data_IF_889692323772
#
_entry.id   IF_889692323772
#
_cell.length_a   1.000
_cell.length_b   1.000
_cell.length_c   1.000
_cell.angle_alpha   90.00
_cell.angle_beta   90.00
_cell.angle_gamma   90.00
#
_symmetry.space_group_name_H-M   'P 1'
#
loop_
_entity.id
_entity.type
_entity.pdbx_description
1 polymer ?
#
# COMPACT_ATOMS: atom_id res chain seq x y z
N UNK A 1 -7.83 -3.30 13.64
CA UNK A 1 -7.59 -1.53 14.13
C UNK A 1 -7.14 -1.61 15.27
N UNK A 2 -8.58 -1.39 16.11
CA UNK A 2 -8.29 -1.01 17.22
C UNK A 2 -6.73 -1.41 18.18
N UNK A 3 -6.44 -2.23 18.50
CA UNK A 3 -5.23 -2.82 18.65
C UNK A 3 -4.27 -1.92 18.31
N UNK A 4 -4.06 -2.01 16.66
CA UNK A 4 -2.85 -1.36 16.08
C UNK A 4 -2.89 -0.12 16.42
N UNK A 5 -3.73 1.12 16.58
CA UNK A 5 -4.40 2.25 17.28
C UNK A 5 -3.47 2.47 18.38
N UNK A 6 -3.54 2.05 19.34
CA UNK A 6 -3.55 1.29 20.94
C UNK A 6 -1.92 1.61 20.83
N UNK A 7 -1.36 0.25 20.21
CA UNK A 7 -0.07 0.32 19.87
C UNK A 7 0.82 1.48 19.52
N UNK A 8 0.61 1.87 18.33
CA UNK A 8 0.66 3.07 17.49
C UNK A 8 1.07 4.37 18.95
N UNK A 9 0.06 4.66 19.66
CA UNK A 9 0.26 5.52 20.36
C UNK A 9 1.51 4.86 21.65
N UNK A 10 1.01 3.62 22.27
CA UNK A 10 2.11 3.14 22.97
C UNK A 10 3.71 3.58 22.53
N UNK A 11 3.96 2.99 21.00
CA UNK A 11 5.03 3.12 20.85
C UNK A 11 5.98 4.42 20.62
N UNK A 12 4.56 5.45 20.06
CA UNK A 12 4.72 6.77 20.18
C UNK A 12 5.27 7.34 21.67
N UNK A 13 4.57 6.99 22.51
CA UNK A 13 4.73 7.26 24.18
C UNK A 13 5.95 6.75 24.60
N UNK A 14 6.65 5.40 23.91
CA UNK A 14 8.08 4.94 24.59
C UNK A 14 9.11 5.56 23.76
N UNK A 15 8.93 6.34 22.72
CA UNK A 15 9.93 7.36 21.96
C UNK A 15 10.11 7.91 21.92
N UNK A 16 9.29 9.10 23.32
CA UNK A 16 8.65 9.74 23.17
C UNK A 16 10.07 10.05 24.76
N UNK A 17 9.98 9.11 25.67
CA UNK A 17 11.24 8.87 26.71
C UNK A 17 12.23 9.38 26.89
N UNK A 18 13.22 8.70 25.61
CA UNK A 18 14.48 9.24 25.34
C UNK A 18 14.34 10.60 25.27
N UNK A 19 13.79 10.94 24.24
CA UNK A 19 14.18 12.18 24.23
C UNK A 19 13.69 13.69 24.87
N UNK A 20 12.28 13.23 26.00
CA UNK A 20 12.87 13.84 27.07
C UNK A 20 13.80 13.84 27.82
N UNK A 21 14.67 12.74 27.96
CA UNK A 21 15.31 12.96 28.94
C UNK A 21 16.84 13.14 27.88
N UNK A 22 16.64 13.16 26.93
CA UNK A 22 17.43 14.29 25.98
C UNK A 22 17.66 15.46 26.00
N UNK A 23 16.27 15.66 26.18
CA UNK A 23 15.84 17.24 26.29
C UNK A 23 16.20 17.86 27.56
N UNK A 24 16.47 17.60 28.63
CA UNK A 24 16.08 18.07 29.88
C UNK A 24 18.05 17.97 29.98
N UNK A 25 18.71 17.34 29.45
CA UNK A 25 20.21 17.42 30.00
C UNK A 25 20.58 18.23 28.62
N UNK A 26 20.28 18.51 27.55
CA UNK A 26 20.71 19.08 26.13
C UNK A 26 20.07 20.38 26.21
N UNK A 27 19.08 20.98 27.16
CA UNK A 27 18.46 22.08 26.96
C UNK A 27 18.87 22.54 28.27
N UNK A 28 20.24 22.38 28.72
CA UNK A 28 21.40 23.09 29.81
C UNK A 28 22.10 24.21 29.30
N UNK A 29 22.48 23.91 28.22
CA UNK A 29 23.39 24.90 27.47
C UNK A 29 22.94 25.31 26.03
N UNK A 30 23.25 26.53 25.52
CA UNK A 30 22.24 27.23 24.37
C UNK A 30 23.13 26.23 23.01
N UNK A 31 24.32 25.51 22.88
CA UNK A 31 24.64 24.69 22.24
C UNK A 31 24.57 23.74 21.99
N UNK A 32 24.31 22.62 23.11
CA UNK A 32 23.98 21.67 22.91
C UNK A 32 22.42 21.32 22.91
N UNK A 33 21.33 22.15 23.09
CA UNK A 33 20.37 22.64 22.80
C UNK A 33 19.93 22.51 21.27
N UNK A 34 20.82 23.46 20.27
CA UNK A 34 20.98 23.33 19.42
C UNK A 34 21.02 22.02 18.33
N UNK A 35 22.36 21.89 18.83
CA UNK A 35 22.81 20.48 18.30
C UNK A 35 21.98 19.19 18.31
N UNK A 36 21.37 19.00 19.72
CA UNK A 36 20.34 17.96 20.17
C UNK A 36 19.42 17.89 19.00
N UNK A 37 18.30 19.43 18.73
CA UNK A 37 17.47 20.04 18.25
C UNK A 37 17.76 19.22 16.79
N UNK A 38 18.72 19.28 16.02
CA UNK A 38 19.14 19.52 14.78
C UNK A 38 19.62 17.81 14.41
N UNK A 39 19.99 17.16 15.44
CA UNK A 39 20.37 15.53 15.04
C UNK A 39 18.61 14.79 15.26
N UNK A 40 18.08 15.14 16.30
CA UNK A 40 16.68 14.66 16.37
C UNK A 40 15.73 15.10 15.17
N UNK A 41 15.33 16.47 14.78
CA UNK A 41 14.99 16.76 13.74
C UNK A 41 15.16 16.29 12.70
N UNK A 42 16.37 16.18 12.08
CA UNK A 42 16.78 15.35 10.72
C UNK A 42 16.69 13.85 11.35
N UNK A 43 16.83 12.52 12.09
CA UNK A 43 16.48 11.45 12.59
C UNK A 43 15.08 11.15 12.37
N UNK A 44 14.48 12.59 13.33
CA UNK A 44 12.44 11.97 13.22
C UNK A 44 12.12 12.12 11.29
N UNK A 45 12.63 13.27 11.17
CA UNK A 45 12.39 13.44 9.57
C UNK A 45 12.80 12.51 8.68
N UNK A 46 14.18 12.12 8.77
CA UNK A 46 14.30 10.80 7.76
C UNK A 46 13.36 9.33 8.49
N UNK A 47 12.87 8.96 9.24
CA UNK A 47 12.24 7.76 10.02
C UNK A 47 10.58 8.49 9.19
N UNK A 48 10.39 9.60 8.93
CA UNK A 48 9.07 9.80 8.11
C UNK A 48 8.88 8.75 6.73
N UNK A 49 10.30 8.97 6.49
CA UNK A 49 10.49 8.10 4.87
C UNK A 49 9.44 6.80 5.04
N UNK A 50 9.74 5.92 6.18
CA UNK A 50 8.97 4.78 6.54
C UNK A 50 7.74 4.45 6.36
N UNK A 51 6.93 6.19 5.99
CA UNK A 51 5.52 5.91 5.76
C UNK A 51 4.85 5.77 7.41
N UNK A 52 3.17 6.03 7.33
CA UNK A 52 2.19 5.33 8.14
C UNK A 52 2.20 5.70 9.34
N UNK A 53 2.16 4.96 10.40
CA UNK A 53 2.02 5.53 11.80
C UNK A 53 3.61 6.03 12.55
N UNK A 54 4.25 5.94 11.84
CA UNK A 54 5.56 6.21 12.08
C UNK A 54 5.77 7.90 11.92
N UNK A 55 5.17 8.31 9.99
CA UNK A 55 5.34 9.66 9.84
C UNK A 55 4.33 10.21 10.80
N UNK A 56 3.01 9.37 11.17
CA UNK A 56 2.49 10.09 11.77
C UNK A 56 2.76 10.65 13.54
N UNK A 57 3.63 9.85 13.50
CA UNK A 57 4.25 9.91 15.29
C UNK A 57 5.24 11.22 15.21
N UNK A 58 5.69 11.87 13.59
CA UNK A 58 6.79 13.05 14.05
C UNK A 58 6.29 14.02 14.40
N UNK A 59 5.26 14.60 14.31
CA UNK A 59 4.47 16.38 15.02
C UNK A 59 5.14 15.84 16.44
N UNK A 60 4.61 15.15 16.81
CA UNK A 60 4.29 14.78 18.20
C UNK A 60 5.53 14.56 19.32
N UNK A 61 6.45 13.74 18.50
CA UNK A 61 7.99 13.40 18.45
C UNK A 61 8.89 14.54 18.79
N UNK A 62 8.31 15.03 17.89
CA UNK A 62 9.46 16.79 17.42
C UNK A 62 9.01 17.55 18.50
N UNK A 63 7.56 17.72 18.73
CA UNK A 63 6.77 18.47 19.88
C UNK A 63 7.18 18.03 21.52
N UNK A 64 7.41 16.64 21.70
CA UNK A 64 8.02 16.40 22.84
C UNK A 64 9.69 16.85 23.02
N UNK A 65 10.10 16.90 22.51
CA UNK A 65 11.54 17.26 22.10
C UNK A 65 11.87 18.50 22.24
N UNK A 66 10.83 19.75 21.52
CA UNK A 66 11.03 21.10 21.82
C UNK A 66 10.28 21.26 23.09
N UNK A 67 9.58 20.78 23.96
CA UNK A 67 9.21 20.98 25.72
C UNK A 67 10.43 20.78 26.14
N UNK A 68 10.99 19.45 26.15
CA UNK A 68 12.01 19.21 26.86
C UNK A 68 13.46 19.87 27.11
N UNK A 69 13.77 20.38 25.51
CA UNK A 69 14.63 21.40 25.46
C UNK A 69 14.50 23.06 26.04
N UNK A 70 13.31 23.48 26.23
CA UNK A 70 12.85 24.47 26.35
C UNK A 70 12.55 24.95 28.24
N UNK A 71 11.94 23.45 28.17
CA UNK A 71 10.91 23.72 29.69
C UNK A 71 11.07 22.96 30.76
N UNK A 72 12.05 21.34 30.33
CA UNK A 72 12.92 20.59 31.59
C UNK A 72 13.92 20.68 31.93
N UNK A 73 14.51 20.36 32.84
CA UNK A 73 15.73 20.32 33.82
C UNK A 73 15.85 19.01 34.25
N UNK A 74 16.81 18.39 34.75
CA UNK A 74 17.61 17.13 35.60
C UNK A 74 16.71 17.17 36.45
N UNK A 75 16.44 17.95 37.30
CA UNK A 75 15.84 17.88 38.56
C UNK A 75 14.25 17.91 38.41
N UNK A 76 13.70 17.48 37.61
CA UNK A 76 12.08 17.63 37.34
C UNK A 76 11.85 16.35 36.18
N UNK A 77 12.99 15.67 36.08
CA UNK A 77 12.84 14.80 34.77
C UNK A 77 11.88 13.84 35.12
N UNK A 78 11.71 13.32 36.25
CA UNK A 78 10.96 11.89 36.61
C UNK A 78 9.85 12.57 36.61
N UNK A 79 9.27 13.38 37.25
CA UNK A 79 8.24 14.08 36.98
C UNK A 79 7.31 14.01 35.47
N UNK A 80 8.26 14.83 34.91
CA UNK A 80 8.21 14.90 33.24
C UNK A 80 7.93 13.67 32.56
N UNK A 81 8.39 12.87 33.10
CA UNK A 81 8.75 11.06 32.28
C UNK A 81 7.12 10.73 32.58
N UNK A 82 6.93 11.06 34.17
CA UNK A 82 5.72 10.38 34.39
C UNK A 82 4.40 11.21 33.96
N UNK A 83 4.39 12.43 33.29
CA UNK A 83 3.34 13.17 33.16
C UNK A 83 3.28 12.87 31.30
N UNK A 84 4.05 12.59 30.88
CA UNK A 84 4.27 11.91 29.50
C UNK A 84 4.34 10.56 29.32
N UNK A 85 3.85 9.39 30.55
CA UNK A 85 3.79 8.38 30.46
C UNK A 85 2.34 8.28 30.85
N UNK A 86 1.63 8.77 31.83
CA UNK A 86 0.39 8.89 32.10
C UNK A 86 -0.56 9.92 30.61
N UNK A 87 -0.20 10.97 30.06
CA UNK A 87 -1.03 11.45 29.25
C UNK A 87 -0.82 10.56 27.41
N UNK A 88 0.06 9.69 27.54
CA UNK A 88 0.28 8.82 26.42
C UNK A 88 -0.38 7.75 26.77
N UNK A 89 -1.26 7.32 28.00
CA UNK A 89 -1.48 6.21 28.23
C UNK A 89 -3.10 6.48 28.56
N UNK A 90 -3.34 7.69 28.58
CA UNK A 90 -4.74 8.83 28.44
C UNK A 90 -5.06 8.65 27.32
N UNK A 91 -4.27 9.43 26.52
CA UNK A 91 -4.50 9.22 24.95
C UNK A 91 -4.61 8.15 23.74
N UNK A 92 -3.92 6.68 24.33
CA UNK A 92 -4.15 5.39 23.57
C UNK A 92 -5.30 4.70 24.13
N UNK A 93 -5.84 5.00 25.71
CA UNK A 93 -7.17 4.94 25.98
C UNK A 93 -8.21 5.41 25.11
N UNK A 94 -8.03 6.85 25.05
CA UNK A 94 -8.84 7.51 24.45
C UNK A 94 -8.89 7.48 23.22
N UNK A 95 -8.04 7.30 22.34
CA UNK A 95 -8.29 6.84 21.34
C UNK A 95 -9.04 5.40 20.54
N UNK A 96 -8.95 4.27 21.74
CA UNK A 96 -9.54 3.22 21.97
C UNK A 96 -11.30 3.40 22.14
N UNK A 97 -11.53 3.81 22.92
CA UNK A 97 -12.86 4.07 23.69
C UNK A 97 -13.24 5.40 23.28
N UNK A 98 -13.19 6.48 22.85
CA UNK A 98 -14.27 7.58 22.38
C UNK A 98 -14.39 7.57 20.69
N UNK A 99 -13.35 7.36 19.80
CA UNK A 99 -13.63 6.96 18.68
C UNK A 99 -13.63 5.35 18.16
N UNK A 100 -15.53 5.23 17.55
CA UNK A 100 -15.60 4.16 17.56
C UNK A 100 -14.43 3.33 16.24
N UNK A 101 -13.99 2.14 16.14
CA UNK A 101 -13.43 1.85 14.90
C UNK A 101 -15.00 1.63 13.78
N UNK A 102 -14.68 2.48 12.85
CA UNK A 102 -15.66 1.74 11.85
C UNK A 102 -15.06 -0.17 11.17
N UNK A 103 -15.56 -0.35 11.69
CA UNK A 103 -15.97 -1.89 11.41
C UNK A 103 -16.25 -2.31 9.64
N UNK A 104 -15.02 -2.22 8.98
CA UNK A 104 -14.71 -2.52 7.60
C UNK A 104 -15.61 -2.11 6.99
N UNK A 105 -15.35 -0.71 6.02
CA UNK A 105 -15.91 -0.24 4.71
C UNK A 105 -16.03 -1.73 4.17
N UNK A 106 -17.01 -2.18 3.43
CA UNK A 106 -17.84 -3.12 2.47
C UNK A 106 -16.68 -3.06 1.39
N UNK A 107 -15.48 -2.38 1.25
CA UNK A 107 -14.32 -2.22 0.20
C UNK A 107 -14.26 -3.63 -0.67
N UNK A 108 -13.46 -4.66 0.46
CA UNK A 108 -13.19 -5.92 0.69
C UNK A 108 -14.27 -6.73 -0.20
N UNK A 109 -15.30 -6.71 0.29
CA UNK A 109 -16.60 -7.55 -0.05
C UNK A 109 -17.21 -6.92 -1.51
N UNK A 110 -16.90 -6.00 -1.46
CA UNK A 110 -17.21 -5.16 -3.10
C UNK A 110 -16.21 -5.89 -3.93
N UNK A 111 -15.13 -5.56 -3.56
CA UNK A 111 -13.73 -6.04 -4.29
C UNK A 111 -13.84 -7.33 -4.99
N UNK A 112 -14.08 -8.19 -3.83
CA UNK A 112 -14.66 -9.71 -4.23
C UNK A 112 -15.98 -9.77 -5.11
N UNK A 113 -17.06 -9.74 -4.79
CA UNK A 113 -17.91 -9.13 -5.79
C UNK A 113 -17.57 -9.01 -7.41
N UNK A 114 -16.53 -7.87 -7.55
CA UNK A 114 -16.75 -7.70 -8.60
C UNK A 114 -15.38 -8.78 -9.09
N UNK A 115 -14.72 -9.85 -8.68
CA UNK A 115 -13.36 -10.56 -8.74
C UNK A 115 -14.27 -12.06 -9.29
N UNK A 116 -15.72 -12.16 -8.39
CA UNK A 116 -16.27 -13.41 -8.92
C UNK A 116 -17.40 -12.70 -10.12
N UNK A 117 -17.72 -11.46 -10.34
CA UNK A 117 -18.21 -11.31 -11.59
C UNK A 117 -17.42 -11.63 -12.81
N UNK A 118 -16.61 -11.05 -12.77
CA UNK A 118 -15.44 -11.10 -14.12
C UNK A 118 -15.01 -12.46 -14.39
N UNK A 119 -15.01 -13.23 -12.94
CA UNK A 119 -14.39 -14.84 -13.53
C UNK A 119 -15.52 -15.47 -13.82
N UNK A 120 -17.31 -15.58 -13.80
CA UNK A 120 -18.54 -16.01 -14.29
C UNK A 120 -17.96 -15.44 -15.49
N UNK A 121 -17.46 -14.12 -15.94
CA UNK A 121 -18.19 -13.43 -16.98
C UNK A 121 -16.99 -14.49 -18.01
N UNK A 122 -15.73 -14.65 -17.62
CA UNK A 122 -14.46 -15.36 -18.10
C UNK A 122 -14.77 -16.67 -18.27
N UNK A 123 -15.52 -17.57 -17.62
CA UNK A 123 -15.72 -18.70 -17.60
C UNK A 123 -16.82 -19.11 -18.69
N UNK A 124 -18.06 -17.63 -18.65
CA UNK A 124 -19.21 -17.78 -19.83
C UNK A 124 -18.53 -17.82 -21.19
N UNK A 125 -17.62 -16.74 -21.28
CA UNK A 125 -16.94 -16.73 -22.44
C UNK A 125 -16.38 -17.65 -23.12
N UNK A 126 -15.18 -18.16 -22.21
CA UNK A 126 -14.25 -18.96 -22.77
C UNK A 126 -13.76 -20.40 -22.17
N UNK A 127 -14.74 -20.95 -21.17
CA UNK A 127 -14.98 -21.98 -20.82
C UNK A 127 -15.90 -23.17 -21.32
N UNK A 128 -17.33 -21.87 -21.02
CA UNK A 128 -18.48 -23.02 -21.14
C UNK A 128 -19.06 -22.72 -22.93
N UNK A 129 -18.28 -21.82 -23.86
CA UNK A 129 -18.56 -20.74 -24.59
C UNK A 129 -20.56 -20.40 -24.45
N UNK A 130 -20.98 -19.95 -23.85
CA UNK A 130 -22.17 -19.50 -23.22
C UNK A 130 -22.66 -18.87 -24.37
N UNK A 131 -23.98 -18.81 -24.75
CA UNK A 131 -24.74 -17.76 -25.83
C UNK A 131 -24.65 -16.08 -25.53
N UNK A 132 -24.65 -15.17 -26.26
CA UNK A 132 -24.48 -14.65 -26.08
C UNK A 132 -25.61 -13.28 -25.14
N UNK A 133 -26.38 -13.87 -25.21
CA UNK A 133 -27.52 -13.76 -24.04
C UNK A 133 -26.93 -13.75 -22.42
N UNK A 134 -26.35 -14.96 -22.37
CA UNK A 134 -25.21 -14.93 -21.19
C UNK A 134 -24.18 -14.18 -20.93
N UNK A 135 -23.41 -14.24 -22.21
CA UNK A 135 -22.08 -13.50 -21.86
C UNK A 135 -22.54 -12.18 -21.77
N UNK A 136 -23.63 -11.45 -22.45
CA UNK A 136 -24.23 -9.92 -21.95
C UNK A 136 -24.70 -9.44 -20.18
N UNK A 137 -25.52 -10.83 -19.90
CA UNK A 137 -25.75 -10.90 -18.69
C UNK A 137 -24.66 -10.77 -17.78
N UNK A 138 -23.93 -11.76 -17.84
CA UNK A 138 -22.75 -11.97 -17.31
C UNK A 138 -21.54 -10.29 -16.83
N UNK A 139 -21.38 -9.91 -18.57
CA UNK A 139 -20.94 -8.36 -18.57
C UNK A 139 -21.89 -7.49 -17.70
N UNK A 140 -23.51 -7.72 -17.88
CA UNK A 140 -23.73 -6.12 -17.09
C UNK A 140 -23.78 -6.53 -15.58
N UNK A 141 -23.50 -7.82 -15.15
CA UNK A 141 -23.26 -8.06 -13.72
C UNK A 141 -21.67 -7.54 -13.07
N UNK A 142 -20.84 -7.57 -13.63
CA UNK A 142 -19.52 -6.86 -13.75
C UNK A 142 -19.54 -5.58 -13.67
N UNK A 143 -20.70 -4.97 -14.76
CA UNK A 143 -20.53 -3.51 -14.61
C UNK A 143 -21.25 -3.02 -13.39
N UNK A 144 -22.54 -3.49 -13.06
CA UNK A 144 -23.16 -3.41 -11.68
C UNK A 144 -22.04 -3.52 -10.64
N UNK A 145 -21.08 -4.96 -9.96
CA UNK A 145 -20.56 -4.76 -9.25
C UNK A 145 -19.53 -3.64 -9.18
N UNK A 146 -18.77 -3.03 -10.54
CA UNK A 146 -18.18 -2.36 -10.26
C UNK A 146 -18.77 -0.91 -9.88
N UNK A 147 -19.76 -0.60 -10.81
CA UNK A 147 -20.18 0.45 -10.29
C UNK A 147 -21.26 0.83 -8.56
N UNK A 148 -21.26 -0.44 -8.09
CA UNK A 148 -21.19 -0.52 -6.53
C UNK A 148 -20.05 -0.32 -5.72
N UNK A 149 -18.86 -0.97 -6.55
CA UNK A 149 -17.91 -0.74 -5.86
C UNK A 149 -17.30 0.74 -5.75
N UNK A 150 -17.49 1.43 -6.83
CA UNK A 150 -17.24 3.09 -7.42
C UNK A 150 -18.43 4.00 -5.88
N UNK A 151 -19.33 3.68 -6.03
CA UNK A 151 -20.42 4.43 -5.51
C UNK A 151 -20.01 4.39 -3.98
N UNK A 152 -19.57 3.44 -3.78
CA UNK A 152 -19.04 3.61 -2.35
C UNK A 152 -17.47 3.75 -2.06
N UNK A 153 -16.69 3.58 -2.68
CA UNK A 153 -15.01 4.15 -3.45
C UNK A 153 -15.01 5.53 -3.18
N UNK A 154 -15.59 5.85 -4.93
CA UNK A 154 -15.32 7.49 -4.62
C UNK A 154 -15.88 8.66 -3.81
N UNK A 155 -17.23 8.25 -3.54
CA UNK A 155 -18.38 8.89 -2.64
C UNK A 155 -17.81 9.44 -1.08
N UNK A 156 -16.45 8.72 -0.73
CA UNK A 156 -16.21 8.85 0.66
C UNK A 156 -14.84 9.78 1.15
N UNK A 157 -15.14 11.42 0.93
CA UNK A 157 -14.34 12.12 1.05
C UNK A 157 -13.78 11.71 2.52
N UNK A 158 -14.15 10.98 3.77
CA UNK A 158 -14.02 10.80 5.08
C UNK A 158 -13.25 9.71 4.99
N UNK A 159 -12.44 9.02 3.96
CA UNK A 159 -11.77 7.95 3.98
C UNK A 159 -10.04 8.36 4.31
N UNK A 160 -9.12 7.99 5.22
CA UNK A 160 -7.81 7.92 5.65
C UNK A 160 -6.96 7.61 4.29
N UNK A 161 -7.14 8.10 3.58
CA UNK A 161 -6.18 7.38 2.39
C UNK A 161 -4.57 7.42 2.48
N UNK A 162 -4.16 6.17 2.19
CA UNK A 162 -2.80 6.03 1.73
C UNK A 162 -1.37 6.19 3.32
N UNK A 163 -2.44 5.76 4.73
CA UNK A 163 -1.89 5.67 5.87
C UNK A 163 -0.74 4.44 6.08
N UNK A 164 -1.72 3.66 5.59
CA UNK A 164 -0.75 1.90 5.53
C UNK A 164 -0.52 1.54 4.10
N UNK A 165 0.47 -0.01 4.54
CA UNK A 165 0.92 -0.46 3.30
C UNK A 165 -0.98 -0.77 2.92
N UNK A 166 -1.22 -1.78 3.62
CA UNK A 166 -2.82 -2.24 3.15
C UNK A 166 -3.70 -1.18 2.82
N UNK A 167 -3.79 -0.15 3.03
CA UNK A 167 -4.54 0.66 2.50
C UNK A 167 -3.82 1.47 1.32
N UNK A 168 -2.65 1.43 1.05
CA UNK A 168 -2.20 1.71 -0.62
C UNK A 168 -2.42 0.33 -1.40
N UNK A 169 -2.35 -1.00 -0.59
CA UNK A 169 -2.40 -2.12 -1.92
C UNK A 169 -4.22 -2.61 -1.84
N UNK A 170 -5.17 -1.78 -0.91
CA UNK A 170 -6.38 -1.84 -1.40
C UNK A 170 -7.11 -1.00 -2.32
N UNK A 171 -6.12 0.65 -2.39
CA UNK A 171 -6.24 1.27 -3.80
C UNK A 171 -5.95 1.00 -4.79
N UNK A 172 -4.91 0.36 -4.73
CA UNK A 172 -4.45 -0.23 -6.63
C UNK A 172 -5.15 -1.80 -6.69
N UNK A 173 -5.64 -2.32 -5.46
CA UNK A 173 -6.96 -3.55 -5.63
C UNK A 173 -7.82 -2.53 -6.56
N UNK A 174 -8.62 -1.76 -6.10
CA UNK A 174 -9.40 -1.74 -6.81
C UNK A 174 -9.48 -0.63 -8.06
N UNK A 175 -8.23 0.34 -8.20
CA UNK A 175 -7.50 0.35 -9.75
C UNK A 175 -7.77 -0.83 -10.70
N UNK A 176 -7.04 -1.99 -10.22
CA UNK A 176 -6.73 -2.82 -10.88
C UNK A 176 -8.04 -4.19 -11.37
N UNK A 177 -8.59 -4.04 -10.57
CA UNK A 177 -10.14 -4.58 -9.99
C UNK A 177 -10.86 -3.84 -11.58
N UNK A 178 -11.21 -2.69 -11.70
CA UNK A 178 -11.38 -1.61 -12.54
C UNK A 178 -11.33 -1.76 -13.97
N UNK A 179 -10.02 -1.94 -13.95
CA UNK A 179 -9.31 -2.48 -15.36
C UNK A 179 -9.50 -3.84 -16.11
N UNK A 180 -10.08 -4.73 -15.12
CA UNK A 180 -11.02 -5.78 -15.81
C UNK A 180 -12.29 -5.67 -16.72
N UNK A 181 -12.28 -4.95 -16.26
CA UNK A 181 -13.87 -4.03 -16.92
C UNK A 181 -13.58 -3.93 -18.51
N UNK A 182 -12.29 -3.65 -19.40
CA UNK A 182 -11.90 -3.65 -20.20
C UNK A 182 -11.61 -4.66 -20.91
N UNK A 183 -11.30 -5.80 -20.58
CA UNK A 183 -11.00 -7.10 -21.15
C UNK A 183 -12.14 -7.59 -21.54
N UNK A 184 -13.27 -7.33 -20.88
CA UNK A 184 -14.61 -7.62 -21.45
C UNK A 184 -15.39 -7.06 -22.45
N UNK A 185 -14.22 -6.06 -23.00
CA UNK A 185 -14.76 -5.62 -24.17
C UNK A 185 -14.27 -6.19 -25.31
N UNK A 186 -13.03 -7.27 -25.13
CA UNK A 186 -12.08 -7.95 -26.40
C UNK A 186 -13.67 -8.33 -27.23
N UNK A 187 -13.07 -8.57 -28.33
CA UNK A 187 -13.82 -9.57 -29.19
C UNK A 187 -12.89 -10.21 -30.34
N UNK A 188 -13.42 -11.45 -30.58
CA UNK A 188 -12.59 -12.54 -31.31
C UNK A 188 -12.33 -12.10 -32.89
N UNK A 189 -11.01 -12.22 -33.28
CA UNK A 189 -10.68 -11.53 -34.69
C UNK A 189 -11.16 -12.38 -35.86
N UNK A 190 -11.41 -14.03 -35.31
CA UNK A 190 -11.40 -15.25 -35.80
C UNK A 190 -13.02 -15.31 -36.20
N UNK A 191 -13.62 -15.87 -36.92
CA UNK A 191 -14.82 -15.79 -37.54
C UNK A 191 -15.25 -17.30 -36.73
N UNK A 192 -14.20 -18.14 -36.49
CA UNK A 192 -14.31 -19.86 -36.29
C UNK A 192 -12.87 -20.30 -35.46
N UNK A 193 -13.37 -20.08 -34.17
CA UNK A 193 -12.06 -20.84 -33.28
C UNK A 193 -11.71 -22.14 -33.97
N UNK A 194 -10.47 -22.23 -34.21
CA UNK A 194 -10.05 -23.96 -33.94
C UNK A 194 -9.82 -24.65 -32.74
N UNK A 195 -10.56 -26.34 -33.25
CA UNK A 195 -11.13 -26.43 -31.59
C UNK A 195 -9.99 -26.81 -30.50
N UNK A 196 -8.85 -26.87 -30.74
CA UNK A 196 -7.74 -27.08 -30.09
C UNK A 196 -7.33 -25.88 -29.47
N UNK A 197 -7.27 -24.84 -30.16
CA UNK A 197 -7.14 -23.66 -29.55
C UNK A 197 -8.28 -22.89 -28.71
N UNK A 198 -9.22 -23.41 -29.19
CA UNK A 198 -10.41 -23.10 -28.20
C UNK A 198 -10.38 -24.20 -26.91
N UNK A 199 -10.22 -25.17 -26.81
CA UNK A 199 -9.78 -26.26 -25.52
C UNK A 199 -8.63 -25.86 -25.01
N UNK A 200 -7.41 -25.24 -25.56
CA UNK A 200 -6.45 -24.97 -24.67
C UNK A 200 -6.92 -23.62 -24.19
N UNK A 201 -7.51 -22.87 -24.65
CA UNK A 201 -8.15 -21.33 -24.36
C UNK A 201 -9.33 -21.54 -22.89
N UNK A 202 -9.87 -22.48 -23.23
CA UNK A 202 -10.82 -22.56 -21.95
C UNK A 202 -10.01 -23.27 -20.80
N UNK A 203 -9.34 -24.20 -21.04
CA UNK A 203 -8.61 -24.67 -19.40
C UNK A 203 -7.40 -23.79 -19.10
N UNK A 204 -6.92 -22.81 -19.62
CA UNK A 204 -5.98 -21.77 -19.10
C UNK A 204 -6.66 -20.86 -18.29
N UNK A 205 -7.91 -20.68 -19.37
CA UNK A 205 -8.89 -19.23 -18.30
C UNK A 205 -9.32 -20.22 -17.14
N UNK A 206 -9.49 -21.17 -17.14
CA UNK A 206 -10.59 -21.89 -15.97
C UNK A 206 -9.66 -21.78 -14.53
N UNK A 207 -8.43 -21.69 -14.79
CA UNK A 207 -7.35 -21.70 -13.75
C UNK A 207 -7.28 -20.07 -13.54
N UNK A 208 -7.30 -19.16 -14.34
CA UNK A 208 -7.25 -17.52 -14.26
C UNK A 208 -8.56 -17.62 -13.57
N UNK A 209 -9.55 -17.77 -13.90
CA UNK A 209 -11.02 -17.85 -13.49
C UNK A 209 -10.73 -17.81 -11.75
N UNK A 210 -10.03 -19.35 -11.60
CA UNK A 210 -10.41 -19.83 -10.41
C UNK A 210 -9.23 -19.18 -9.53
N UNK A 211 -8.34 -18.35 -9.62
CA UNK A 211 -7.06 -17.52 -9.03
C UNK A 211 -7.83 -16.28 -8.93
N UNK A 212 -8.80 -15.75 -9.53
CA UNK A 212 -9.96 -14.71 -9.39
C UNK A 212 -10.61 -14.77 -8.09
N UNK A 213 -11.25 -16.12 -7.93
CA UNK A 213 -12.23 -16.45 -7.05
C UNK A 213 -11.74 -16.79 -5.48
N UNK A 214 -10.45 -17.26 -5.79
CA UNK A 214 -9.49 -17.29 -4.60
C UNK A 214 -8.79 -15.84 -3.79
N UNK A 215 -8.58 -15.28 -4.60
CA UNK A 215 -8.59 -13.50 -4.36
C UNK A 215 -9.95 -12.89 -3.36
N UNK A 216 -11.45 -13.32 -4.18
CA UNK A 216 -12.39 -13.26 -3.87
C UNK A 216 -12.62 -13.79 -2.32
N UNK A 217 -12.31 -15.20 -2.45
CA UNK A 217 -12.50 -15.45 -1.38
C UNK A 217 -11.65 -15.11 0.05
N UNK A 218 -10.45 -14.97 -0.35
CA UNK A 218 -9.23 -14.53 0.79
C UNK A 218 -9.33 -13.22 1.36
N UNK A 219 -10.23 -12.07 -0.12
CA UNK A 219 -11.14 -10.69 0.46
C UNK A 219 -12.08 -11.11 2.02
N UNK A 220 -12.97 -11.87 1.94
CA UNK A 220 -14.06 -12.31 2.04
C UNK A 220 -13.77 -12.81 3.38
N UNK A 221 -12.11 -13.39 3.72
CA UNK A 221 -11.81 -14.16 5.10
C UNK A 221 -11.29 -14.90 5.22
N UNK A 222 -11.11 -15.91 3.79
CA UNK A 222 -10.66 -17.30 4.20
C UNK A 222 -9.17 -17.29 4.37
N UNK A 223 -8.49 -18.39 5.08
CA UNK A 223 -7.09 -18.13 5.32
C UNK A 223 -6.71 -19.51 4.38
N UNK A 224 -6.99 -19.66 3.05
CA UNK A 224 -5.80 -20.52 2.25
C UNK A 224 -4.38 -18.84 1.97
N UNK A 225 -3.64 -19.77 1.41
CA UNK A 225 -2.44 -19.12 1.12
C UNK A 225 -3.01 -18.86 -0.30
N UNK A 226 -2.36 -17.49 -0.89
CA UNK A 226 -2.75 -17.57 -2.33
C UNK A 226 -0.92 -17.18 -2.71
N UNK A 227 -0.51 -18.09 -4.06
CA UNK A 227 0.28 -17.82 -5.16
C UNK A 227 -0.10 -16.83 -6.34
N UNK A 228 0.79 -16.12 -6.65
CA UNK A 228 0.66 -15.21 -8.13
C UNK A 228 1.76 -15.96 -8.82
N UNK A 229 2.74 -17.32 -7.98
CA UNK A 229 3.47 -17.86 -9.37
C UNK A 229 3.08 -18.17 -10.01
N UNK A 230 2.25 -19.55 -9.40
CA UNK A 230 1.16 -20.52 -10.31
C UNK A 230 0.44 -19.73 -11.70
N UNK A 231 0.53 -18.07 -11.68
CA UNK A 231 -0.52 -17.61 -12.99
C UNK A 231 0.38 -17.30 -13.62
N UNK A 232 1.89 -17.21 -13.33
CA UNK A 232 3.16 -17.01 -14.12
C UNK A 232 3.34 -18.58 -15.26
N UNK A 233 3.35 -19.23 -14.28
CA UNK A 233 3.06 -20.64 -14.74
C UNK A 233 2.13 -21.10 -16.10
N UNK A 234 1.10 -20.76 -15.96
CA UNK A 234 -0.36 -20.73 -16.98
C UNK A 234 0.40 -19.98 -18.09
N UNK A 235 1.11 -18.73 -18.24
CA UNK A 235 1.75 -18.06 -18.79
C UNK A 235 2.67 -18.25 -19.66
N UNK A 236 3.47 -19.35 -19.42
CA UNK A 236 4.76 -20.10 -20.23
C UNK A 236 4.27 -21.03 -20.72
N UNK A 237 3.04 -21.86 -20.14
CA UNK A 237 2.44 -23.18 -20.58
C UNK A 237 1.39 -22.20 -21.93
N UNK A 238 1.11 -21.01 -21.63
CA UNK A 238 0.05 -20.77 -22.73
C UNK A 238 0.98 -20.32 -24.03
N UNK A 239 2.37 -20.05 -24.05
CA UNK A 239 3.49 -19.52 -25.01
C UNK A 239 3.58 -21.11 -25.91
N UNK A 240 4.00 -21.88 -25.20
CA UNK A 240 4.30 -22.94 -25.62
C UNK A 240 3.26 -24.01 -25.98
N UNK A 241 2.15 -23.97 -25.77
CA UNK A 241 0.94 -24.80 -26.33
C UNK A 241 0.65 -24.06 -27.93
N UNK A 242 0.86 -22.52 -27.81
CA UNK A 242 0.43 -21.73 -28.68
C UNK A 242 1.72 -21.79 -30.30
N UNK A 243 2.99 -22.10 -29.87
CA UNK A 243 4.27 -22.10 -30.26
C UNK A 243 3.68 -23.71 -30.54
N UNK A 244 3.76 -24.87 -30.06
CA UNK A 244 3.33 -26.03 -30.65
C UNK A 244 2.05 -26.50 -31.65
N UNK A 245 0.99 -25.94 -31.08
CA UNK A 245 0.50 -25.58 -32.08
C UNK A 245 0.56 -24.99 -33.40
N UNK A 246 1.44 -24.06 -33.78
CA UNK A 246 1.74 -23.42 -34.93
C UNK A 246 2.70 -23.79 -35.42
N UNK A 247 3.58 -24.85 -34.96
CA UNK A 247 4.22 -25.99 -35.49
C UNK A 247 3.51 -26.99 -36.36
N UNK A 248 2.68 -27.29 -35.78
CA UNK A 248 1.78 -28.47 -36.40
C UNK A 248 0.84 -28.06 -37.09
N UNK A 249 0.52 -26.42 -37.53
CA UNK A 249 -0.36 -26.07 -38.60
C UNK A 249 0.06 -25.46 -39.76
N UNK A 250 1.31 -25.01 -39.67
CA UNK A 250 2.10 -23.76 -40.12
C UNK A 250 2.21 -24.43 -41.94
N UNK A 251 2.16 -25.79 -42.23
CA UNK A 251 2.48 -26.59 -43.07
C UNK A 251 0.86 -26.76 -43.93
N UNK A 252 0.34 -26.42 -43.38
CA UNK A 252 -1.32 -26.77 -44.02
C UNK A 252 -2.21 -25.89 -44.04
N UNK A 253 -2.06 -24.56 -43.21
CA UNK A 253 -2.94 -23.78 -42.79
C UNK A 253 -2.67 -22.37 -43.00
N UNK A 254 -3.11 -21.49 -43.91
CA UNK A 254 -2.73 -20.11 -44.49
C UNK A 254 -2.20 -19.19 -43.69
N UNK A 255 -1.38 -18.18 -43.57
CA UNK A 255 -0.45 -17.44 -42.37
C UNK A 255 -2.22 -16.51 -41.93
N UNK A 256 -2.85 -16.06 -42.08
CA UNK A 256 -4.05 -15.83 -42.45
C UNK A 256 -4.70 -15.84 -41.11
N UNK A 257 -5.41 -17.28 -41.70
CA UNK A 257 -5.97 -18.26 -40.32
C UNK A 257 -5.09 -18.37 -38.89
N UNK A 258 -3.84 -18.55 -39.26
CA UNK A 258 -3.05 -18.61 -38.25
C UNK A 258 -2.86 -17.40 -37.06
N UNK A 259 -2.48 -16.70 -38.05
CA UNK A 259 -2.57 -15.24 -37.07
C UNK A 259 -3.91 -14.99 -36.48
N UNK A 260 -4.56 -15.15 -37.15
CA UNK A 260 -6.06 -14.62 -36.52
C UNK A 260 -6.18 -16.01 -34.65
N UNK A 261 -6.13 -17.19 -35.21
CA UNK A 261 -6.11 -17.94 -33.92
C UNK A 261 -5.46 -17.45 -33.20
N UNK A 262 -3.95 -17.22 -33.38
CA UNK A 262 -3.06 -16.20 -32.29
C UNK A 262 -3.33 -15.14 -31.56
N UNK A 263 -4.01 -14.24 -32.14
CA UNK A 263 -4.68 -13.13 -31.89
C UNK A 263 -5.24 -13.39 -30.66
N UNK A 264 -6.40 -14.53 -30.88
CA UNK A 264 -7.50 -14.91 -30.05
C UNK A 264 -7.14 -14.90 -29.20
N UNK A 265 -5.97 -16.06 -29.03
CA UNK A 265 -5.53 -16.51 -27.49
C UNK A 265 -4.54 -15.11 -26.73
N UNK A 266 -4.40 -13.90 -27.11
CA UNK A 266 -4.17 -12.82 -26.40
C UNK A 266 -5.09 -12.50 -25.14
N UNK A 267 -5.86 -12.89 -25.04
CA UNK A 267 -6.56 -12.36 -23.85
C UNK A 267 -6.00 -13.16 -22.38
N UNK A 268 -5.91 -14.49 -22.52
CA UNK A 268 -5.15 -14.96 -21.73
C UNK A 268 -4.03 -14.27 -20.95
N UNK A 269 -3.02 -13.96 -21.95
CA UNK A 269 -2.32 -13.36 -21.57
C UNK A 269 -2.17 -12.20 -20.76
N UNK A 270 -3.09 -10.91 -21.00
CA UNK A 270 -3.45 -9.89 -20.10
C UNK A 270 -4.18 -10.17 -18.68
N UNK A 271 -5.26 -11.14 -19.20
CA UNK A 271 -6.01 -11.27 -18.08
C UNK A 271 -4.96 -12.26 -16.78
N UNK A 272 -4.16 -12.92 -17.61
CA UNK A 272 -3.46 -13.12 -16.04
C UNK A 272 -2.41 -12.30 -15.78
N UNK A 273 -2.11 -11.24 -16.00
CA UNK A 273 -0.71 -10.47 -16.04
C UNK A 273 -1.80 -9.52 -14.65
N UNK A 274 -2.60 -9.16 -15.29
CA UNK A 274 -3.71 -8.69 -14.39
C UNK A 274 -4.38 -9.13 -12.87
N UNK A 275 -4.52 -10.85 -13.16
CA UNK A 275 -4.84 -11.34 -11.90
C UNK A 275 -3.61 -11.69 -11.46
N UNK A 276 -2.43 -11.61 -11.71
CA UNK A 276 -0.85 -11.64 -10.94
C UNK A 276 -1.11 -10.50 -10.37
N UNK A 277 -0.89 -9.49 -10.55
CA UNK A 277 -1.23 -8.17 -9.50
C UNK A 277 -1.72 -7.71 -8.84
N UNK A 278 -3.17 -8.56 -9.56
CA UNK A 278 -4.11 -8.68 -7.95
C UNK A 278 -4.41 -9.55 -6.72
N UNK A 279 -3.76 -10.96 -7.08
CA UNK A 279 -2.97 -11.75 -6.59
C UNK A 279 -2.02 -10.50 -5.67
N UNK A 280 -1.13 -10.38 -5.67
CA UNK A 280 -0.19 -9.51 -5.32
C UNK A 280 -0.36 -8.59 -4.04
N UNK A 281 -1.65 -7.80 -4.75
CA UNK A 281 -2.35 -6.70 -4.55
C UNK A 281 -3.22 -7.42 -2.86
N UNK A 282 -3.74 -8.34 -3.16
CA UNK A 282 -4.47 -9.14 -2.21
C UNK A 282 -3.58 -9.58 -1.06
N UNK A 283 -2.25 -10.25 -1.18
CA UNK A 283 -1.32 -10.76 -0.38
C UNK A 283 -0.80 -9.22 0.44
N UNK A 284 -0.83 -8.17 -0.51
CA UNK A 284 -0.47 -6.82 0.60
C UNK A 284 -1.21 -6.17 1.16
N UNK A 285 -2.58 -6.81 0.90
CA UNK A 285 -3.88 -5.98 2.23
C UNK A 285 -3.48 -6.75 3.45
N UNK A 286 -3.05 -8.03 3.28
CA UNK A 286 -3.16 -8.97 4.60
C UNK A 286 -1.91 -9.83 4.62
N UNK A 287 -1.02 -9.73 4.63
CA UNK A 287 0.48 -11.24 4.04
C UNK A 287 0.18 -12.11 5.48
N UNK A 288 0.11 -13.46 4.56
CA UNK A 288 0.10 -14.46 5.28
C UNK A 288 1.61 -15.87 5.35
N UNK A 289 1.58 -16.69 5.98
CA UNK A 289 2.85 -17.35 6.19
C UNK A 289 2.27 -18.66 4.93
N UNK A 290 3.03 -18.92 3.89
CA UNK A 290 2.94 -19.62 2.35
C UNK A 290 2.15 -18.59 1.51
N UNK A 291 1.73 -17.17 1.21
CA UNK A 291 1.55 -16.47 0.11
C UNK A 291 2.91 -16.51 -0.44
N UNK A 292 2.95 -16.72 -1.74
CA UNK A 292 4.15 -16.42 -2.82
C UNK A 292 3.36 -15.35 -3.96
N UNK A 293 4.80 -14.45 -4.01
CA UNK A 293 4.59 -13.44 -4.70
C UNK A 293 5.51 -13.88 -6.24
N UNK A 294 5.03 -13.60 -7.31
CA UNK A 294 6.26 -13.27 -8.12
C UNK A 294 6.28 -12.26 -8.52
N UNK A 295 7.94 -12.13 -8.87
CA UNK A 295 9.00 -11.09 -9.17
C UNK A 295 8.53 -11.15 -11.06
N UNK A 296 8.46 -10.12 -11.46
CA UNK A 296 8.30 -10.48 -12.75
C UNK A 296 9.70 -10.63 -14.00
N UNK A 297 9.43 -11.74 -14.84
CA UNK A 297 11.29 -11.93 -15.28
C UNK A 297 11.53 -11.51 -16.26
N UNK A 298 12.63 -11.44 -15.83
CA UNK A 298 13.87 -10.54 -16.22
C UNK A 298 14.61 -9.69 -15.41
N UNK A 299 13.56 -9.10 -14.11
CA UNK A 299 14.53 -9.05 -12.93
C UNK A 299 14.87 -10.03 -12.35
N UNK A 300 16.16 -10.29 -11.71
CA UNK A 300 17.20 -11.23 -11.62
C UNK A 300 16.12 -11.57 -10.32
N UNK A 301 15.60 -12.47 -9.62
CA UNK A 301 14.68 -12.97 -8.25
C UNK A 301 16.36 -12.98 -7.54
N UNK A 302 16.89 -11.78 -7.43
CA UNK A 302 17.65 -11.45 -6.24
C UNK A 302 16.53 -11.96 -5.15
N UNK A 303 16.63 -12.82 -4.43
CA UNK A 303 15.96 -13.34 -3.19
C UNK A 303 16.31 -12.47 -2.43
N UNK A 304 16.23 -11.00 -2.82
CA UNK A 304 15.98 -9.39 -2.34
C UNK A 304 14.71 -9.59 -1.09
N UNK A 305 14.77 -10.21 -0.05
CA UNK A 305 14.58 -10.12 1.42
C UNK A 305 14.03 -7.99 1.23
N UNK A 306 12.31 -8.25 1.23
CA UNK A 306 12.42 -6.88 1.00
C UNK A 306 13.01 -5.67 1.71
N UNK A 307 13.60 -4.94 1.39
CA UNK A 307 14.44 -4.16 1.82
C UNK A 307 14.00 -3.62 3.32
N UNK A 308 14.84 -3.84 4.12
CA UNK A 308 14.65 -4.14 5.33
C UNK A 308 14.50 -2.34 5.93
N UNK A 309 13.60 -1.96 7.26
CA UNK A 309 13.50 -0.66 7.19
C UNK A 309 15.01 0.50 7.11
N UNK A 310 16.22 -0.15 7.87
CA UNK A 310 17.15 0.43 7.15
C UNK A 310 17.91 0.23 5.96
N UNK A 311 17.34 -0.77 5.11
CA UNK A 311 17.84 -0.40 3.62
C UNK A 311 17.02 0.39 2.71
N UNK A 312 15.67 0.94 3.32
CA UNK A 312 15.01 1.62 2.97
C UNK A 312 15.58 2.94 3.02
N UNK A 313 15.92 3.04 4.26
CA UNK A 313 16.46 4.74 4.99
C UNK A 313 18.01 4.89 4.38
N UNK A 314 18.63 4.02 4.21
CA UNK A 314 19.95 3.66 3.41
C UNK A 314 19.74 4.44 2.18
N UNK A 315 18.86 3.94 0.73
CA UNK A 315 18.50 4.08 0.05
C UNK A 315 18.14 5.90 -0.44
N UNK A 316 17.82 6.30 1.04
CA UNK A 316 16.75 7.88 1.06
C UNK A 316 17.96 8.33 1.49
N UNK A 317 19.49 8.43 2.00
CA UNK A 317 20.35 8.76 2.78
C UNK A 317 21.42 9.42 1.51
N UNK A 318 20.67 10.02 0.57
CA UNK A 318 21.49 11.04 -0.44
C UNK A 318 20.74 12.13 -0.86
N UNK A 319 21.90 12.99 -1.11
CA UNK A 319 21.47 14.57 -1.25
C UNK A 319 20.59 14.74 -2.80
N UNK A 320 19.96 13.45 -3.48
CA UNK A 320 19.06 13.15 -4.61
C UNK A 320 18.03 12.78 -3.80
N UNK A 321 17.52 12.86 -2.56
CA UNK A 321 16.63 12.37 -2.35
C UNK A 321 15.62 13.90 -1.40
N UNK A 322 14.42 13.93 -1.97
CA UNK A 322 13.44 15.03 -1.48
C UNK A 322 13.28 14.74 -0.14
N UNK A 323 13.08 13.94 0.51
CA UNK A 323 13.02 13.17 1.77
C UNK A 323 14.22 13.55 2.90
N UNK A 324 15.41 13.55 2.35
CA UNK A 324 16.26 14.08 2.88
C UNK A 324 16.30 15.18 3.01
N UNK A 325 16.39 16.08 1.96
CA UNK A 325 16.35 17.34 1.77
C UNK A 325 15.20 17.99 2.65
N UNK A 326 14.13 17.48 2.73
CA UNK A 326 13.55 18.05 3.39
C UNK A 326 13.19 18.11 5.26
N UNK A 327 14.01 16.71 5.40
CA UNK A 327 14.57 16.34 6.73
C UNK A 327 15.43 17.58 7.02
N UNK A 328 16.61 17.96 6.61
CA UNK A 328 17.77 18.77 6.58
C UNK A 328 17.08 20.27 7.05
N UNK A 329 16.03 20.48 6.02
CA UNK A 329 15.33 21.82 6.29
C UNK A 329 14.95 21.85 7.40
N UNK A 330 13.73 21.06 7.57
CA UNK A 330 13.36 20.91 8.91
C UNK A 330 14.32 21.43 10.04
N UNK A 331 15.55 20.17 10.70
CA UNK A 331 16.35 20.41 11.50
C UNK A 331 17.12 21.51 11.58
N UNK A 332 17.76 22.36 10.13
CA UNK A 332 17.81 23.56 10.37
C UNK A 332 16.85 24.71 11.06
N UNK A 333 15.92 24.58 10.41
CA UNK A 333 14.89 25.63 10.86
C UNK A 333 14.45 25.34 12.38
N UNK A 334 14.12 24.35 13.02
CA UNK A 334 13.78 24.01 14.26
C UNK A 334 15.07 24.18 15.19
N UNK A 335 16.38 24.01 14.92
CA UNK A 335 17.78 24.49 15.61
C UNK A 335 17.99 25.70 15.17
N UNK A 336 17.73 26.34 14.74
CA UNK A 336 17.63 27.89 14.53
C UNK A 336 16.55 28.68 15.30
N UNK A 337 15.09 28.23 15.19
CA UNK A 337 14.33 28.61 15.95
C UNK A 337 14.51 28.26 18.00
N UNK A 338 15.26 27.40 18.15
CA UNK A 338 15.68 27.00 19.55
C UNK A 338 17.14 27.45 19.45
N UNK A 339 17.63 28.28 18.85
CA UNK A 339 19.03 29.19 19.16
C UNK A 339 18.57 30.58 19.26
N UNK A 340 17.32 30.87 18.91
CA UNK A 340 16.92 32.02 19.18
C UNK A 340 15.75 31.85 20.82
N UNK A 341 15.13 31.24 20.80
CA UNK A 341 13.99 31.20 21.92
C UNK A 341 15.53 30.74 22.92
N UNK A 342 16.44 30.20 22.97
CA UNK A 342 17.38 30.48 24.01
C UNK A 342 18.20 31.67 23.95
N UNK A 343 18.48 32.38 23.40
CA UNK A 343 18.62 33.95 23.28
C UNK A 343 17.98 35.01 23.56
N UNK A 344 16.46 35.11 23.58
CA UNK A 344 15.64 35.80 24.32
C UNK A 344 15.41 35.52 25.41
N UNK A 345 14.87 36.48 26.58
CA UNK A 345 14.13 36.18 27.57
C UNK A 345 13.09 36.43 27.52
N UNK A 346 12.45 36.01 27.15
CA UNK A 346 10.86 35.54 27.21
C UNK A 346 10.45 34.51 27.75
N UNK A 347 9.50 35.03 29.20
CA UNK A 347 8.40 34.24 29.35
C UNK A 347 8.78 32.31 29.44
N UNK A 348 7.93 32.59 27.69
CA UNK A 348 7.28 31.20 27.11
C UNK A 348 8.44 31.13 25.71
N UNK A 349 9.77 30.73 25.74
CA UNK A 349 10.21 30.57 24.83
C UNK A 349 9.40 29.57 23.97
N UNK A 350 9.29 28.69 23.70
CA UNK A 350 9.07 27.33 23.52
C UNK A 350 7.63 27.99 22.38
N UNK A 351 6.88 28.97 22.51
CA UNK A 351 5.98 29.37 21.67
C UNK A 351 6.63 29.54 20.27
N UNK A 352 7.75 30.07 20.21
CA UNK A 352 8.45 30.63 19.04
C UNK A 352 8.97 28.97 17.98
N UNK A 353 8.93 28.15 18.55
CA UNK A 353 9.76 26.22 18.30
C UNK A 353 8.29 26.15 17.72
N UNK A 354 7.31 26.12 18.59
CA UNK A 354 5.86 25.57 17.78
C UNK A 354 5.42 26.22 16.79
N UNK A 355 5.70 27.45 16.56
CA UNK A 355 5.77 28.51 15.68
C UNK A 355 6.32 27.63 14.52
N UNK A 356 7.74 27.77 14.45
CA UNK A 356 8.38 27.43 13.62
C UNK A 356 8.00 25.40 13.10
N UNK A 357 7.58 24.62 14.12
CA UNK A 357 7.06 23.52 13.58
C UNK A 357 5.86 23.32 12.58
N UNK A 358 4.67 24.43 13.53
CA UNK A 358 3.21 24.19 12.50
C UNK A 358 3.58 25.10 11.52
N UNK A 359 4.68 25.79 11.11
CA UNK A 359 4.83 26.39 9.65
C UNK A 359 5.11 25.06 8.76
N UNK A 360 6.11 24.53 9.02
CA UNK A 360 6.88 23.71 8.45
C UNK A 360 5.49 22.55 8.33
N UNK A 361 4.81 22.17 9.14
CA UNK A 361 3.38 21.40 9.07
C UNK A 361 3.02 21.64 7.14
N UNK A 362 2.84 22.73 6.85
CA UNK A 362 2.67 23.36 5.91
C UNK A 362 3.18 22.92 4.65
N UNK A 363 3.77 21.11 4.51
CA UNK A 363 4.31 21.09 3.15
C UNK A 363 2.99 20.81 2.57
N UNK A 364 3.12 20.49 0.96
CA UNK A 364 2.00 20.43 -0.12
C UNK A 364 1.69 18.53 -0.06
N UNK A 365 2.11 17.93 0.94
CA UNK A 365 1.35 16.47 1.13
C UNK A 365 0.17 16.60 1.91
N UNK A 366 -0.25 17.82 2.57
CA UNK A 366 -1.47 17.92 3.67
C UNK A 366 -2.82 18.48 2.45
N UNK A 367 -2.24 18.67 1.28
CA UNK A 367 -3.40 19.14 0.08
C UNK A 367 -3.35 18.11 -0.98
#
# INVERSE_FOLDING_TARGET
>A
PLRQRFIAYMITTAAGVPLIAIGAFAGQQRWTAVVAMAVVALVVGLLAVLRGLIAAAQSVLLLSMVLALTASTPSVLLPDLVSWILGGLAAACAAVFLWPSQANLPIPGLIAEVLDAVADASDVRWVHYGTREELLAARDRVNSAIAALHAKYDGNLLRPSGVTNADRALAELVDEVSRLRYLQKWEDVSDHKDPQVAEMTAHLCARISNALRACASRLRGDKNPLSSANLFEIRTENLDLTADWLAENRGTKSPEYLREQIEDTFPVRVITLITSRITDQTIAVKPRPGDERSDPPGVPALEEKPPGPLDRLRMHLSWHSPWFRSAVRSAVALSLSIAVAKSVSLQHPFWIVLGTLSALRFDALGT
#
